data_IF_695425077480
#
_entry.id   IF_695425077480
#
_cell.length_a   1.000
_cell.length_b   1.000
_cell.length_c   1.000
_cell.angle_alpha   90.00
_cell.angle_beta   90.00
_cell.angle_gamma   90.00
#
_symmetry.space_group_name_H-M   'P 1'
#
loop_
_entity.id
_entity.type
_entity.pdbx_description
1 polymer ?
#
# COMPACT_ATOMS: atom_id res chain seq x y z
N UNK A 1 -26.42 3.01 -16.60
CA UNK A 1 -25.28 3.65 -16.82
C UNK A 1 -24.44 2.92 -15.92
N UNK A 2 -24.99 2.07 -14.53
CA UNK A 2 -23.66 1.69 -13.73
C UNK A 2 -23.60 0.12 -13.74
N UNK A 3 -24.21 -0.28 -14.76
CA UNK A 3 -23.81 -1.84 -15.20
C UNK A 3 -22.91 -1.52 -16.57
N UNK A 4 -22.87 -0.71 -17.04
CA UNK A 4 -21.83 -1.03 -17.71
C UNK A 4 -20.70 -0.34 -17.52
N UNK A 5 -20.36 0.56 -16.60
CA UNK A 5 -19.21 0.63 -15.76
C UNK A 5 -18.41 -0.62 -15.04
N UNK A 6 -19.59 -0.82 -14.31
CA UNK A 6 -18.83 -2.74 -14.01
C UNK A 6 -18.27 -3.34 -14.70
N UNK A 7 -18.88 -3.61 -15.58
CA UNK A 7 -18.24 -4.78 -16.78
C UNK A 7 -17.02 -3.86 -17.27
N UNK A 8 -16.77 -2.81 -17.73
CA UNK A 8 -15.70 -2.15 -18.30
C UNK A 8 -14.50 -2.17 -17.08
N UNK A 9 -14.55 -2.11 -15.81
CA UNK A 9 -14.02 -2.08 -15.10
C UNK A 9 -13.62 -3.04 -14.27
N UNK A 10 -14.23 -4.26 -14.64
CA UNK A 10 -14.29 -5.75 -14.81
C UNK A 10 -13.22 -6.31 -15.55
N UNK A 11 -13.01 -5.73 -16.94
CA UNK A 11 -12.92 -6.30 -18.50
C UNK A 11 -11.02 -6.10 -17.89
N UNK A 12 -11.44 -4.54 -17.71
CA UNK A 12 -9.69 -3.61 -17.16
C UNK A 12 -9.28 -4.48 -16.25
N UNK A 13 -9.78 -4.68 -15.51
CA UNK A 13 -8.90 -5.32 -14.16
C UNK A 13 -8.71 -6.86 -14.72
N UNK A 14 -9.45 -7.96 -15.48
CA UNK A 14 -8.84 -9.13 -16.17
C UNK A 14 -7.54 -8.92 -17.11
N UNK A 15 -7.93 -7.70 -17.78
CA UNK A 15 -6.87 -7.39 -18.72
C UNK A 15 -5.58 -7.15 -18.03
N UNK A 16 -5.43 -6.43 -17.15
CA UNK A 16 -4.02 -5.65 -16.40
C UNK A 16 -3.63 -7.20 -15.52
N UNK A 17 -4.78 -7.81 -15.17
CA UNK A 17 -3.94 -9.38 -14.88
C UNK A 17 -3.20 -10.11 -16.04
N UNK A 18 -3.31 -10.27 -16.62
CA UNK A 18 -2.78 -10.99 -17.98
C UNK A 18 -1.37 -10.22 -18.76
N UNK A 19 -1.47 -9.01 -18.48
CA UNK A 19 -0.13 -8.07 -18.36
C UNK A 19 1.02 -8.93 -17.71
N UNK A 20 1.97 -8.55 -18.62
CA UNK A 20 3.35 -9.12 -18.42
C UNK A 20 4.10 -7.61 -17.57
N UNK A 21 5.04 -8.55 -16.22
CA UNK A 21 5.12 -7.09 -15.58
C UNK A 21 6.47 -6.70 -16.88
N UNK A 22 6.67 -4.92 -16.03
CA UNK A 22 7.63 -4.24 -17.00
C UNK A 22 8.76 -4.41 -16.29
N UNK A 23 10.00 -4.34 -17.27
CA UNK A 23 10.90 -4.80 -16.89
C UNK A 23 11.68 -3.36 -15.73
N UNK A 24 12.69 -3.84 -14.64
CA UNK A 24 12.99 -2.99 -13.85
C UNK A 24 13.98 -1.75 -14.42
N UNK A 25 14.59 -1.78 -15.48
CA UNK A 25 15.00 -0.95 -16.11
C UNK A 25 14.09 0.23 -16.55
N UNK A 26 12.64 -0.07 -17.32
CA UNK A 26 11.94 0.65 -17.96
C UNK A 26 11.16 1.67 -16.80
N UNK A 27 11.03 0.55 -15.56
CA UNK A 27 10.44 1.72 -14.24
C UNK A 27 10.97 2.38 -13.70
N UNK A 28 12.46 2.36 -13.44
CA UNK A 28 13.28 3.22 -13.63
C UNK A 28 13.73 4.01 -13.96
N UNK A 29 13.32 4.62 -15.32
CA UNK A 29 13.86 5.44 -16.51
C UNK A 29 12.38 5.92 -16.48
N UNK A 30 11.20 5.42 -16.12
CA UNK A 30 9.92 6.01 -16.06
C UNK A 30 9.39 6.93 -14.41
N UNK A 31 10.47 6.54 -13.97
CA UNK A 31 10.19 7.07 -12.47
C UNK A 31 11.13 7.62 -12.10
N UNK A 32 12.51 8.05 -12.80
CA UNK A 32 13.86 8.76 -12.72
C UNK A 32 13.01 10.74 -12.28
N UNK A 33 12.28 11.33 -12.55
CA UNK A 33 11.73 12.51 -12.50
C UNK A 33 10.89 13.04 -11.40
N UNK A 34 10.16 11.55 -10.93
CA UNK A 34 9.41 11.31 -9.74
C UNK A 34 9.95 11.13 -8.63
N UNK A 35 11.21 10.29 -8.40
CA UNK A 35 11.84 9.80 -7.39
C UNK A 35 12.39 10.72 -6.16
N UNK A 36 12.73 12.56 -5.84
CA UNK A 36 13.09 13.28 -5.61
C UNK A 36 11.93 14.25 -5.21
N UNK A 37 11.07 14.16 -6.05
CA UNK A 37 9.28 15.13 -5.66
C UNK A 37 8.87 14.10 -4.79
N UNK A 38 8.37 13.00 -4.57
CA UNK A 38 7.56 11.83 -4.13
C UNK A 38 8.75 10.97 -2.43
N UNK A 39 10.41 11.39 -2.62
CA UNK A 39 11.08 10.57 -1.80
C UNK A 39 10.60 9.40 -2.01
N UNK A 40 10.60 8.93 -3.11
CA UNK A 40 10.56 7.59 -3.77
C UNK A 40 11.89 7.06 -3.35
N UNK A 41 12.15 5.59 -2.79
CA UNK A 41 13.51 5.15 -2.85
C UNK A 41 13.80 3.78 -3.46
N UNK A 42 13.83 3.58 -4.83
CA UNK A 42 14.33 2.52 -5.43
C UNK A 42 15.42 1.47 -4.61
N UNK A 43 14.96 0.17 -4.95
CA UNK A 43 15.60 -0.68 -3.93
C UNK A 43 16.13 -2.04 -4.94
N UNK A 44 16.31 -3.51 -5.06
CA UNK A 44 16.84 -3.96 -5.77
C UNK A 44 15.04 -5.14 -5.74
N UNK A 45 14.75 -4.99 -4.76
CA UNK A 45 12.94 -5.92 -5.33
C UNK A 45 11.76 -4.53 -5.37
N UNK A 46 11.65 -3.35 -5.15
CA UNK A 46 10.65 -2.61 -5.65
C UNK A 46 11.20 -1.26 -5.21
N UNK A 47 9.86 -0.40 -5.39
CA UNK A 47 9.91 0.95 -4.89
C UNK A 47 9.49 1.21 -3.43
N UNK A 48 9.91 1.90 -2.66
CA UNK A 48 9.65 2.20 -1.40
C UNK A 48 8.96 3.55 -1.64
N UNK A 49 7.85 3.36 -1.34
CA UNK A 49 7.37 5.47 -0.75
C UNK A 49 7.50 5.97 0.50
N UNK A 50 7.41 7.17 0.19
CA UNK A 50 8.18 7.32 2.02
C UNK A 50 7.06 7.17 2.98
N UNK A 51 8.03 7.34 3.89
CA UNK A 51 7.38 7.37 5.59
C UNK A 51 5.85 8.00 5.48
N UNK A 52 4.47 7.70 5.74
CA UNK A 52 3.56 8.14 6.50
C UNK A 52 3.51 8.06 7.19
N UNK A 53 2.59 9.13 7.86
CA UNK A 53 2.33 9.32 9.60
C UNK A 53 1.68 7.95 9.80
N UNK A 54 1.44 7.68 10.92
CA UNK A 54 0.53 6.66 11.71
C UNK A 54 -0.71 6.49 11.47
N UNK A 55 -1.89 7.89 11.08
CA UNK A 55 -2.69 8.67 10.71
C UNK A 55 -3.20 8.17 9.12
N UNK A 56 -2.41 8.44 8.84
CA UNK A 56 -2.51 8.36 7.20
C UNK A 56 -2.00 7.21 7.02
N UNK A 57 -1.30 6.14 7.62
CA UNK A 57 -1.09 4.64 7.41
C UNK A 57 -2.49 4.49 7.48
N UNK A 58 -2.95 4.32 8.74
CA UNK A 58 -4.55 3.61 9.09
C UNK A 58 -5.66 3.80 7.75
N UNK A 59 -5.66 4.94 7.27
CA UNK A 59 -6.44 5.18 6.34
C UNK A 59 -6.31 4.45 5.07
N UNK A 60 -5.03 4.53 4.95
CA UNK A 60 -4.45 3.52 3.52
C UNK A 60 -4.99 2.73 4.00
N UNK A 61 -4.61 1.76 5.00
CA UNK A 61 -4.51 -0.16 5.24
C UNK A 61 -6.54 -0.22 5.70
N UNK A 62 -6.87 0.96 5.89
CA UNK A 62 -8.64 0.65 5.71
C UNK A 62 -9.11 0.89 4.75
N UNK A 63 -8.83 1.75 3.68
CA UNK A 63 -9.47 1.77 2.38
C UNK A 63 -8.37 1.14 0.87
N UNK A 64 -7.20 0.76 0.85
CA UNK A 64 -6.14 0.40 0.26
C UNK A 64 -5.42 -0.13 0.62
N UNK A 65 -4.86 -1.41 -0.46
CA UNK A 65 -3.24 -2.10 -0.42
C UNK A 65 -2.27 -1.72 1.09
N UNK A 66 -2.62 -1.28 2.02
CA UNK A 66 -1.64 -0.81 3.20
C UNK A 66 -0.54 -1.68 3.15
N UNK A 67 -0.26 -3.19 2.75
CA UNK A 67 0.81 -3.66 2.13
C UNK A 67 2.20 -3.15 1.71
N UNK A 68 1.79 -2.53 0.73
CA UNK A 68 2.99 -1.17 -0.04
C UNK A 68 3.79 -0.27 0.74
N UNK A 69 3.07 0.10 1.88
CA UNK A 69 3.25 1.45 2.43
C UNK A 69 4.48 0.61 3.33
N UNK A 70 4.53 -0.55 3.80
CA UNK A 70 5.44 -1.50 4.73
C UNK A 70 6.41 -2.34 3.96
N UNK A 71 5.90 -2.66 2.86
CA UNK A 71 6.68 -3.36 1.93
C UNK A 71 7.05 -2.97 0.84
N UNK A 72 6.44 -1.91 0.58
CA UNK A 72 7.13 -1.15 -0.93
C UNK A 72 6.48 -1.66 -2.07
N UNK A 73 6.26 -1.18 -3.52
CA UNK A 73 5.81 -1.59 -4.18
C UNK A 73 6.85 -2.65 -5.20
N UNK A 74 6.81 -4.47 -4.82
CA UNK A 74 7.26 -4.63 -6.17
C UNK A 74 7.79 -4.63 -7.76
N UNK A 75 8.44 -4.23 -8.26
CA UNK A 75 8.24 -4.44 -9.36
C UNK A 75 7.95 -5.55 -10.47
N UNK A 76 7.87 -6.74 -10.03
CA UNK A 76 6.93 -8.04 -10.57
C UNK A 76 5.56 -7.63 -10.24
N UNK A 77 5.38 -6.90 -9.72
CA UNK A 77 4.00 -6.74 -9.34
C UNK A 77 3.50 -5.11 -10.75
N UNK A 78 4.50 -4.37 -11.08
CA UNK A 78 3.87 -3.11 -12.14
C UNK A 78 3.78 -3.78 -13.58
N UNK A 79 2.74 -3.62 -14.11
CA UNK A 79 2.47 -3.73 -15.67
C UNK A 79 2.62 -3.10 -16.71
N UNK A 80 1.51 -1.87 -16.02
CA UNK A 80 2.00 -0.62 -16.51
C UNK A 80 2.12 0.73 -15.84
N UNK A 81 2.75 1.49 -16.72
CA UNK A 81 3.00 2.89 -16.26
C UNK A 81 2.38 3.74 -17.04
N UNK A 82 1.60 5.07 -17.04
CA UNK A 82 1.04 6.10 -17.98
C UNK A 82 1.29 7.61 -17.02
N UNK A 83 1.57 8.10 -18.42
CA UNK A 83 1.73 9.76 -17.57
C UNK A 83 0.28 9.81 -18.43
N UNK A 84 -0.13 10.88 -16.79
CA UNK A 84 -1.69 11.73 -17.57
C UNK A 84 -1.25 12.99 -17.18
N UNK A 85 -1.58 14.13 -17.86
CA UNK A 85 -1.81 15.72 -17.50
C UNK A 85 -1.29 16.04 -16.30
N UNK A 86 -2.00 15.21 -15.05
CA UNK A 86 -1.81 15.66 -13.55
C UNK A 86 -1.33 14.76 -12.79
N UNK A 87 -1.00 13.68 -13.38
CA UNK A 87 -0.39 12.33 -12.87
C UNK A 87 0.20 11.63 -13.25
N UNK A 88 1.13 10.93 -12.89
CA UNK A 88 1.76 9.70 -13.08
C UNK A 88 1.23 8.30 -12.43
N UNK A 89 0.58 7.68 -13.62
CA UNK A 89 0.23 6.37 -12.86
C UNK A 89 0.13 5.32 -13.07
N UNK A 90 0.61 4.47 -12.24
CA UNK A 90 1.34 2.81 -11.73
C UNK A 90 0.02 2.05 -11.42
N UNK A 91 0.39 0.84 -12.54
CA UNK A 91 -0.51 0.13 -12.62
C UNK A 91 -0.50 -1.39 -12.33
N UNK A 92 -0.97 -2.13 -10.96
CA UNK A 92 -0.53 -3.62 -10.50
C UNK A 92 -1.03 -4.79 -10.87
N UNK A 93 -0.58 -5.68 -10.92
CA UNK A 93 -1.14 -7.18 -11.22
C UNK A 93 -2.36 -6.97 -10.15
N UNK A 94 -2.63 -6.57 -8.77
CA UNK A 94 -3.78 -6.96 -7.97
C UNK A 94 -4.81 -5.89 -8.49
N UNK A 95 -4.61 -5.27 -9.29
CA UNK A 95 -5.69 -3.76 -9.46
C UNK A 95 -5.69 -3.03 -8.95
N UNK A 96 -4.35 -2.35 -8.02
CA UNK A 96 -4.20 -1.04 -7.62
C UNK A 96 -3.97 -0.27 -8.29
N UNK A 97 -3.95 0.99 -8.03
CA UNK A 97 -3.33 2.19 -8.94
C UNK A 97 -3.08 3.14 -8.01
N UNK A 98 -1.51 3.47 -8.33
CA UNK A 98 -0.95 4.86 -7.72
C UNK A 98 -0.75 5.90 -8.64
N UNK A 99 -1.03 6.42 -7.81
CA UNK A 99 -1.00 8.07 -8.88
C UNK A 99 0.00 9.54 -8.21
N UNK A 100 0.80 9.66 -8.65
CA UNK A 100 2.16 10.54 -8.42
C UNK A 100 1.75 11.83 -8.81
N UNK A 101 0.79 12.84 -8.60
CA UNK A 101 -0.21 13.95 -8.50
C UNK A 101 1.53 14.67 -8.46
N UNK A 102 1.22 15.99 -9.58
CA UNK A 102 2.14 17.55 -9.60
C UNK A 102 1.83 17.55 -8.38
N UNK A 103 1.02 17.72 -7.42
CA UNK A 103 1.02 18.44 -6.21
C UNK A 103 1.54 17.79 -5.00
N UNK A 104 2.60 16.91 -5.35
CA UNK A 104 3.64 16.04 -4.74
C UNK A 104 2.50 15.08 -3.65
N UNK A 105 1.44 14.23 -4.11
CA UNK A 105 0.62 13.71 -3.51
C UNK A 105 0.63 12.48 -4.13
N UNK A 106 0.62 11.42 -3.22
CA UNK A 106 0.20 10.11 -3.33
C UNK A 106 -1.49 9.60 -3.47
N UNK A 107 -2.13 9.72 -4.70
CA UNK A 107 -3.35 8.94 -4.56
C UNK A 107 -3.21 7.13 -4.78
N UNK A 108 -4.14 6.43 -4.22
CA UNK A 108 -4.38 5.04 -3.93
C UNK A 108 -5.55 4.82 -4.87
N UNK A 109 -5.86 4.10 -5.56
CA UNK A 109 -7.10 3.67 -6.29
C UNK A 109 -7.12 1.68 -6.35
N UNK A 110 -8.17 1.85 -6.71
CA UNK A 110 -8.67 0.53 -7.12
C UNK A 110 -9.73 -0.01 -8.05
N UNK A 111 -9.21 -1.05 -8.96
CA UNK A 111 -10.30 -1.22 -10.54
C UNK A 111 -11.80 -2.18 -9.70
N UNK A 112 -11.64 -2.62 -8.27
CA UNK A 112 -12.46 -3.30 -7.97
C UNK A 112 -12.82 -2.92 -6.51
N UNK A 113 -13.80 -1.40 -6.87
CA UNK A 113 -14.22 -1.09 -5.95
C UNK A 113 -14.39 -1.55 -4.89
N UNK A 114 -13.95 -1.30 -3.60
CA UNK A 114 -14.87 -1.49 -2.22
C UNK A 114 -15.36 -2.95 -1.63
N UNK A 115 -15.81 -3.77 -3.11
CA UNK A 115 -16.53 -4.90 -2.50
C UNK A 115 -15.64 -5.89 -2.22
N UNK A 116 -14.26 -6.53 -2.52
CA UNK A 116 -13.65 -7.08 -1.82
C UNK A 116 -12.92 -6.79 -0.87
N UNK A 117 -13.23 -5.44 -0.53
CA UNK A 117 -12.34 -5.54 0.76
C UNK A 117 -13.20 -5.93 2.32
N UNK A 118 -14.85 -5.62 1.92
CA UNK A 118 -15.36 -6.22 2.98
C UNK A 118 -15.01 -7.33 4.05
N UNK A 119 -14.56 -8.33 3.12
CA UNK A 119 -14.34 -9.55 3.48
C UNK A 119 -12.87 -9.23 3.93
N UNK A 120 -12.28 -9.16 3.26
CA UNK A 120 -10.48 -8.64 3.98
C UNK A 120 -10.45 -7.74 5.41
N UNK A 121 -11.47 -6.77 5.50
CA UNK A 121 -11.61 -6.26 6.53
C UNK A 121 -12.03 -6.75 8.03
N UNK A 122 -12.71 -7.98 7.52
CA UNK A 122 -13.30 -8.72 8.74
C UNK A 122 -11.38 -9.31 9.10
N UNK A 123 -10.97 -10.62 8.48
CA UNK A 123 -9.90 -11.10 8.46
C UNK A 123 -8.63 -10.24 9.22
N UNK A 124 -8.31 -8.95 8.56
CA UNK A 124 -7.62 -8.11 9.51
C UNK A 124 -7.78 -7.59 10.10
N UNK A 125 -9.48 -7.11 10.59
CA UNK A 125 -9.59 -6.38 11.95
C UNK A 125 -8.94 -7.71 12.65
N UNK A 126 -9.40 -8.92 13.02
CA UNK A 126 -9.33 -10.40 13.78
C UNK A 126 -7.86 -10.29 13.97
N UNK A 127 -6.82 -9.91 12.77
CA UNK A 127 -5.33 -10.22 12.86
C UNK A 127 -4.70 -8.97 13.82
N UNK A 128 -5.05 -7.68 13.49
CA UNK A 128 -4.97 -6.39 14.80
C UNK A 128 -5.66 -6.89 16.10
N UNK A 129 -6.64 -7.41 16.29
CA UNK A 129 -7.32 -7.61 17.64
C UNK A 129 -6.33 -8.78 18.10
N UNK A 130 -5.96 -10.04 17.53
CA UNK A 130 -4.91 -10.45 18.02
C UNK A 130 -3.59 -10.58 18.17
N UNK A 131 -3.00 -8.79 17.33
CA UNK A 131 -1.55 -8.15 17.89
C UNK A 131 -1.80 -7.22 18.68
N UNK A 132 -2.92 -6.67 19.07
CA UNK A 132 -3.28 -5.76 20.12
C UNK A 132 -3.35 -6.85 21.51
N UNK A 133 -4.06 -7.86 21.11
CA UNK A 133 -3.96 -9.28 22.51
C UNK A 133 -2.19 -9.65 23.13
N UNK A 134 -1.74 -9.40 21.98
CA UNK A 134 -0.20 -9.79 22.04
C UNK A 134 0.69 -8.81 22.89
N UNK A 135 0.23 -7.80 22.38
CA UNK A 135 0.68 -6.88 22.90
C UNK A 135 0.58 -6.41 24.24
N UNK A 136 -0.92 -6.46 25.14
CA UNK A 136 -0.99 -6.16 26.08
C UNK A 136 -0.59 -7.62 26.97
N UNK A 137 -0.78 -8.26 26.32
CA UNK A 137 0.17 -9.52 26.82
C UNK A 137 1.60 -9.81 27.11
N UNK A 138 2.37 -9.03 25.97
CA UNK A 138 3.99 -8.20 26.76
C UNK A 138 3.77 -7.23 28.11
N UNK A 139 2.27 -6.17 27.87
CA UNK A 139 2.97 -5.19 28.84
C UNK A 139 2.57 -5.37 30.20
N UNK A 140 1.74 -6.57 30.34
CA UNK A 140 1.57 -7.22 31.51
C UNK A 140 2.56 -8.19 32.39
N UNK A 141 4.05 -8.66 31.59
CA UNK A 141 4.78 -9.15 32.11
C UNK A 141 5.98 -8.62 32.59
N UNK A 142 5.95 -7.11 32.22
CA UNK A 142 6.93 -6.05 32.38
C UNK A 142 6.42 -5.23 33.69
N UNK A 143 5.89 -5.73 34.40
CA UNK A 143 5.58 -5.31 36.01
C UNK A 143 6.39 -6.42 36.74
N UNK A 144 7.78 -6.02 37.10
CA UNK A 144 8.35 -6.78 38.20
C UNK A 144 7.97 -6.31 39.33
N UNK A 145 7.90 -6.39 40.41
CA UNK A 145 6.98 -5.84 42.00
C UNK A 145 8.37 -5.05 42.02
N UNK A 146 7.90 -4.03 42.96
CA UNK A 146 9.11 -3.42 43.57
C UNK A 146 10.34 -3.68 44.25
N UNK A 147 11.12 -3.89 43.94
CA UNK A 147 12.25 -4.27 45.44
C UNK A 147 12.32 -2.99 45.89
N UNK A 148 11.56 -3.42 47.44
CA UNK A 148 11.70 -2.36 48.16
C UNK A 148 13.17 -2.36 48.94
N UNK A 149 14.11 -1.75 48.64
CA UNK A 149 15.13 -0.86 49.39
C UNK A 149 15.26 -0.28 50.12
N UNK A 150 15.32 -1.13 51.62
CA UNK A 150 15.56 -0.27 52.50
C UNK A 150 16.86 -0.22 52.79
N UNK A 151 17.89 0.80 52.70
CA UNK A 151 18.96 1.49 53.21
C UNK A 151 19.25 1.02 54.77
N UNK A 152 20.60 1.08 54.98
CA UNK A 152 20.62 1.58 56.25
C UNK A 152 20.38 2.57 57.84
#
# INVERSE_FOLDING_TARGET
MLIVDFFRNLVSYFYVRQLSPLSKIEICDKLRNYLKPFDLRLSDTGIFLPEISTRMFLIYTKYVHGKYFLEGIPYTSIVYIKQEPDCLLIFLKDGAIFCLNNDNRIGVYSFMGNARFRRWKFFFQLRIARLKKQMIFFKHRSKKPPSDTYCH
#
